data_IF_165805603001
#
_entry.id   IF_165805603001
#
_cell.length_a   1.000
_cell.length_b   1.000
_cell.length_c   1.000
_cell.angle_alpha   90.00
_cell.angle_beta   90.00
_cell.angle_gamma   90.00
#
_symmetry.space_group_name_H-M   'P 1'
#
loop_
_entity.id
_entity.type
_entity.pdbx_description
1 polymer ?
#
# COMPACT_ATOMS: atom_id res chain seq x y z
N UNK A 1 4.48 11.04 16.72
CA UNK A 1 3.90 10.73 15.18
C UNK A 1 2.86 9.75 15.67
N UNK A 2 1.62 10.34 15.59
CA UNK A 2 0.26 9.42 15.42
C UNK A 2 0.62 7.89 14.95
N UNK A 3 1.04 8.01 14.00
CA UNK A 3 1.65 6.88 12.75
C UNK A 3 2.38 5.54 13.66
N UNK A 4 3.28 5.82 14.49
CA UNK A 4 4.50 4.75 14.98
C UNK A 4 3.43 3.87 16.40
N UNK A 5 2.76 4.98 16.95
CA UNK A 5 2.22 4.37 18.11
C UNK A 5 0.89 3.21 17.93
N UNK A 6 0.35 3.56 17.10
CA UNK A 6 -1.02 2.53 16.90
C UNK A 6 -0.28 1.06 15.97
N UNK A 7 -0.24 -0.26 16.57
CA UNK A 7 0.06 -1.15 14.95
C UNK A 7 -1.20 -1.18 14.30
N UNK A 8 -2.44 -0.65 14.43
CA UNK A 8 -3.53 -1.47 13.62
C UNK A 8 -3.90 0.71 12.74
N UNK A 9 -2.80 1.26 12.81
CA UNK A 9 -2.97 2.59 12.03
C UNK A 9 -3.32 2.23 10.17
N UNK A 10 -3.08 0.91 10.12
CA UNK A 10 -2.68 0.88 8.36
C UNK A 10 -4.21 0.25 8.81
N UNK A 11 -4.88 -0.62 9.44
CA UNK A 11 -6.82 -0.94 8.83
C UNK A 11 -7.10 0.26 8.97
N UNK A 12 -6.80 1.20 10.08
CA UNK A 12 -7.60 2.20 9.80
C UNK A 12 -7.90 3.03 8.36
N UNK A 13 -6.41 3.09 7.56
CA UNK A 13 -6.03 3.75 6.64
C UNK A 13 -6.90 3.38 5.47
N UNK A 14 -6.21 1.92 5.50
CA UNK A 14 -7.18 0.79 4.69
C UNK A 14 -8.75 0.79 4.59
N UNK A 15 -9.16 0.69 5.45
CA UNK A 15 -10.73 1.35 5.91
C UNK A 15 -11.25 2.67 5.17
N UNK A 16 -10.59 3.70 5.07
CA UNK A 16 -10.62 4.69 4.73
C UNK A 16 -10.78 4.23 3.13
N UNK A 17 -10.21 3.53 2.23
CA UNK A 17 -10.29 3.52 0.89
C UNK A 17 -11.28 2.79 0.47
N UNK A 18 -11.36 1.72 1.56
CA UNK A 18 -12.94 0.90 1.41
C UNK A 18 -14.38 1.71 1.87
N UNK A 19 -14.15 3.06 2.00
CA UNK A 19 -15.26 3.73 2.10
C UNK A 19 -15.28 5.04 2.10
N UNK A 20 -14.69 5.62 1.59
CA UNK A 20 -14.39 7.25 0.83
C UNK A 20 -13.91 7.04 -0.40
N UNK A 21 -15.11 7.28 -1.43
CA UNK A 21 -14.90 7.67 -3.00
C UNK A 21 -14.63 9.36 -2.66
N UNK A 22 -13.48 10.14 -2.06
CA UNK A 22 -13.09 11.41 -2.70
C UNK A 22 -13.00 12.04 -3.41
N UNK A 23 -11.78 11.15 -4.27
CA UNK A 23 -11.03 11.17 -5.69
C UNK A 23 -11.52 10.52 -7.05
N UNK A 24 -12.01 9.22 -6.10
CA UNK A 24 -12.93 7.98 -7.45
C UNK A 24 -14.07 7.78 -7.35
N UNK A 25 -14.76 7.41 -8.75
CA UNK A 25 -16.07 7.47 -8.48
C UNK A 25 -17.18 6.72 -7.84
N UNK A 26 -15.79 5.12 -7.25
CA UNK A 26 -16.44 4.24 -6.69
C UNK A 26 -15.71 4.04 -5.38
N UNK A 27 -16.05 3.42 -4.17
CA UNK A 27 -15.13 2.61 -3.59
C UNK A 27 -14.16 1.48 -4.06
N UNK A 28 -13.05 1.45 -3.51
CA UNK A 28 -11.88 -0.05 -3.68
C UNK A 28 -13.00 -1.46 -3.46
N UNK A 29 -12.63 -2.12 -4.52
CA UNK A 29 -13.06 -3.67 -4.11
C UNK A 29 -12.59 -4.73 -4.45
N UNK A 30 -12.32 -5.53 -3.46
CA UNK A 30 -11.59 -7.24 -3.62
C UNK A 30 -11.68 -7.78 -5.02
N UNK A 31 -10.98 -7.81 -5.67
CA UNK A 31 -11.34 -8.96 -7.07
C UNK A 31 -10.97 -10.01 -7.20
N UNK A 32 -10.35 -10.64 -5.48
CA UNK A 32 -10.23 -11.98 -5.13
C UNK A 32 -9.00 -12.68 -5.69
N UNK A 33 -8.09 -11.97 -6.51
CA UNK A 33 -7.09 -12.43 -7.06
C UNK A 33 -5.84 -11.42 -5.92
N UNK A 34 -4.98 -13.09 -6.29
CA UNK A 34 -3.79 -12.61 -5.56
C UNK A 34 -2.12 -12.36 -6.47
N UNK A 35 -1.83 -11.02 -6.06
CA UNK A 35 -0.36 -10.48 -6.80
C UNK A 35 1.31 -10.33 -6.25
N UNK A 36 1.54 -11.76 -6.39
CA UNK A 36 2.33 -11.95 -5.19
C UNK A 36 2.05 -12.15 -4.06
N UNK A 37 1.17 -12.68 -3.91
CA UNK A 37 0.89 -12.71 -1.87
C UNK A 37 0.21 -11.74 -1.68
N UNK A 38 -0.21 -10.39 -2.23
CA UNK A 38 -0.75 -9.40 -1.80
C UNK A 38 -2.36 -9.49 -2.22
N UNK A 39 -3.46 -9.36 -1.74
CA UNK A 39 -5.08 -9.32 -2.23
C UNK A 39 -5.06 -7.77 -2.76
N UNK A 40 -5.71 -8.25 -4.09
CA UNK A 40 -6.06 -6.96 -5.25
C UNK A 40 -7.28 -6.15 -5.02
N UNK A 41 -7.22 -4.54 -4.83
CA UNK A 41 -8.34 -3.67 -4.92
C UNK A 41 -7.72 -2.92 -6.05
N UNK A 42 -9.20 -2.68 -6.69
CA UNK A 42 -9.49 -2.19 -8.13
C UNK A 42 -10.68 -0.83 -7.40
N UNK A 43 -10.50 0.24 -7.86
CA UNK A 43 -11.35 1.02 -8.36
C UNK A 43 -11.91 0.59 -9.52
N UNK A 44 -13.06 -0.23 -9.91
CA UNK A 44 -14.54 -0.56 -10.44
C UNK A 44 -15.33 0.40 -11.09
N UNK A 45 -15.52 1.63 -10.66
CA UNK A 45 -16.55 3.03 -11.43
C UNK A 45 -16.17 3.39 -12.56
N UNK A 46 -16.76 3.67 -12.88
CA UNK A 46 -17.33 4.48 -14.32
C UNK A 46 -16.60 6.09 -14.33
N UNK A 47 -16.10 6.82 -14.91
CA UNK A 47 -15.45 7.98 -14.76
C UNK A 47 -16.49 8.92 -15.55
N UNK A 48 -17.40 9.75 -14.80
CA UNK A 48 -18.80 10.51 -15.12
C UNK A 48 -18.14 11.58 -16.52
N UNK A 49 -16.80 11.31 -16.86
CA UNK A 49 -16.32 12.73 -17.76
C UNK A 49 -16.59 11.90 -18.85
N UNK A 50 -15.88 10.72 -19.03
CA UNK A 50 -15.41 9.73 -20.11
C UNK A 50 -16.51 8.88 -20.69
N UNK A 51 -16.91 8.63 -19.57
CA UNK A 51 -18.07 7.21 -19.50
C UNK A 51 -16.90 5.87 -19.20
N UNK A 52 -15.78 5.59 -19.34
CA UNK A 52 -15.02 4.69 -19.33
C UNK A 52 -14.73 4.52 -17.91
N UNK A 53 -14.24 2.72 -18.02
CA UNK A 53 -13.75 2.31 -16.42
C UNK A 53 -12.86 3.36 -15.68
N UNK A 54 -13.04 4.01 -14.66
CA UNK A 54 -12.38 4.58 -14.00
C UNK A 54 -10.35 4.40 -13.89
N UNK A 55 -10.55 2.98 -13.94
CA UNK A 55 -9.63 2.04 -14.16
C UNK A 55 -7.98 2.94 -15.22
N UNK A 56 -9.18 3.36 -16.15
CA UNK A 56 -8.32 3.80 -16.94
C UNK A 56 -8.04 5.57 -17.06
N UNK A 57 -8.11 6.11 -15.99
CA UNK A 57 -8.17 7.89 -15.88
C UNK A 57 -6.99 7.43 -15.24
N UNK A 58 -6.05 8.70 -15.47
CA UNK A 58 -4.43 8.97 -15.06
C UNK A 58 -4.41 9.11 -13.73
N UNK A 59 -5.36 9.32 -13.23
CA UNK A 59 -5.27 9.22 -11.30
C UNK A 59 -5.33 7.86 -10.81
N UNK A 60 -5.83 7.02 -11.97
CA UNK A 60 -6.26 5.66 -10.94
C UNK A 60 -5.08 4.72 -10.54
N UNK A 61 -5.36 4.55 -9.78
CA UNK A 61 -4.60 3.24 -8.74
C UNK A 61 -4.83 1.72 -8.46
N UNK A 62 -4.14 0.70 -8.97
CA UNK A 62 -4.56 -0.19 -8.48
C UNK A 62 -3.97 -0.30 -6.44
N UNK A 63 -4.53 -1.26 -5.83
CA UNK A 63 -4.16 -1.13 -4.13
C UNK A 63 -3.83 -2.72 -4.08
N UNK A 64 -2.72 -2.68 -3.56
CA UNK A 64 -2.37 -4.53 -2.99
C UNK A 64 -1.98 -4.24 -1.60
N UNK A 65 -2.76 -5.25 -0.87
CA UNK A 65 -2.24 -5.88 0.66
C UNK A 65 -2.33 -6.71 1.01
N UNK A 66 -1.24 -6.50 2.05
CA UNK A 66 -0.73 -7.74 2.84
C UNK A 66 -1.25 -7.83 4.26
N UNK A 67 -1.74 -8.83 4.30
CA UNK A 67 -1.99 -8.82 6.19
C UNK A 67 -1.67 -10.32 6.81
N UNK A 68 -1.14 -9.81 7.78
CA UNK A 68 -1.04 -10.65 9.07
C UNK A 68 -1.92 -12.22 8.75
N UNK A 69 -1.12 -13.12 9.67
CA UNK A 69 -1.79 -14.02 10.29
C UNK A 69 -3.52 -14.30 11.18
N UNK A 70 -3.76 -12.95 12.07
CA UNK A 70 -4.59 -11.78 12.54
C UNK A 70 -5.47 -11.54 11.52
N UNK A 71 -5.22 -11.19 10.74
CA UNK A 71 -6.36 -10.43 9.38
C UNK A 71 -5.10 -8.98 9.49
N UNK A 72 -4.42 -8.44 10.44
CA UNK A 72 -4.31 -7.03 10.24
C UNK A 72 -3.67 -6.38 9.38
N UNK A 73 -3.76 -5.55 8.26
CA UNK A 73 -3.20 -4.95 7.45
C UNK A 73 -1.46 -4.49 7.83
N UNK A 74 -0.58 -5.51 7.12
CA UNK A 74 0.61 -4.89 7.09
C UNK A 74 1.46 -4.04 6.47
N UNK A 75 0.78 -4.15 5.42
CA UNK A 75 1.29 -3.28 4.30
C UNK A 75 0.41 -2.86 3.17
N UNK A 76 0.27 -1.49 2.68
CA UNK A 76 -0.16 -1.22 1.29
C UNK A 76 0.41 -0.70 0.76
N UNK A 77 0.18 -1.01 -1.03
CA UNK A 77 0.61 -0.37 -2.01
C UNK A 77 -0.19 -0.37 -2.91
N UNK A 78 0.01 1.26 -3.42
CA UNK A 78 -0.88 1.68 -4.30
C UNK A 78 0.25 1.75 -5.97
N UNK A 79 -0.35 1.70 -6.61
CA UNK A 79 0.58 1.97 -7.96
C UNK A 79 -0.51 1.96 -9.09
N UNK A 80 -0.32 3.44 -9.80
CA UNK A 80 -1.01 4.14 -10.72
C UNK A 80 -0.82 3.16 -11.92
N UNK A 81 -1.82 3.82 -12.80
CA UNK A 81 -2.52 2.76 -13.51
C UNK A 81 -1.78 3.60 -14.78
N UNK A 82 -1.57 4.44 -15.14
CA UNK A 82 -1.34 5.33 -16.03
C UNK A 82 -0.17 4.80 -17.50
N UNK A 83 -0.42 5.00 -18.23
CA UNK A 83 0.58 4.44 -19.64
C UNK A 83 1.44 5.16 -19.75
N UNK A 84 2.76 5.49 -18.58
CA UNK A 84 3.50 5.80 -18.83
C UNK A 84 4.96 4.55 -18.59
N UNK A 85 6.51 5.18 -18.81
CA UNK A 85 7.05 4.25 -19.12
C UNK A 85 7.37 3.56 -17.83
N UNK A 86 7.28 4.35 -16.42
CA UNK A 86 7.57 3.59 -15.11
C UNK A 86 6.63 4.06 -14.40
N UNK A 87 5.39 3.65 -14.35
CA UNK A 87 4.25 3.78 -13.40
C UNK A 87 4.61 3.63 -12.08
N UNK A 88 4.66 5.20 -11.02
CA UNK A 88 5.28 4.60 -9.43
C UNK A 88 3.94 3.77 -8.97
N UNK A 89 4.78 3.41 -7.57
CA UNK A 89 4.08 2.84 -6.75
C UNK A 89 4.54 3.30 -5.33
N UNK A 90 3.53 3.49 -4.44
CA UNK A 90 3.78 4.12 -3.20
C UNK A 90 3.37 2.72 -2.26
N UNK A 91 4.27 2.48 -1.11
CA UNK A 91 4.32 1.21 -0.59
C UNK A 91 4.50 2.08 0.93
N UNK A 92 3.45 1.32 1.95
CA UNK A 92 3.13 1.85 3.21
C UNK A 92 3.46 0.75 3.48
N UNK A 93 4.39 0.67 4.82
CA UNK A 93 4.04 -0.33 6.06
C UNK A 93 4.54 -0.14 7.52
N UNK A 94 4.10 -1.46 8.30
CA UNK A 94 4.35 -0.55 9.49
C UNK A 94 5.47 -1.62 9.80
N UNK A 95 6.82 -0.80 10.60
CA UNK A 95 8.26 -1.36 10.94
C UNK A 95 8.09 -2.31 11.58
N UNK A 96 8.60 -3.59 11.98
CA UNK A 96 8.32 -4.33 12.73
C UNK A 96 8.75 -4.16 14.24
N UNK A 97 8.23 -4.69 15.41
CA UNK A 97 8.96 -4.53 16.72
C UNK A 97 10.42 -4.46 17.11
N UNK A 98 11.02 -3.80 18.11
CA UNK A 98 10.42 -3.17 18.99
C UNK A 98 10.45 -1.98 18.85
N UNK A 99 10.62 -1.12 17.50
CA UNK A 99 10.78 0.23 16.59
C UNK A 99 9.19 0.37 16.61
N UNK A 100 8.86 1.54 16.92
CA UNK A 100 7.28 1.97 16.48
C UNK A 100 7.05 3.12 15.11
N UNK A 101 7.59 2.11 14.15
CA UNK A 101 7.46 3.22 12.40
C UNK A 101 7.02 2.53 11.65
N UNK A 102 6.12 3.94 11.09
CA UNK A 102 5.75 3.38 9.40
C UNK A 102 6.91 3.82 8.89
N UNK A 103 7.00 3.49 7.43
CA UNK A 103 7.44 3.53 6.28
C UNK A 103 7.07 3.38 5.03
N UNK A 104 6.89 4.80 4.31
CA UNK A 104 6.26 5.03 2.93
C UNK A 104 7.59 5.33 2.02
N UNK A 105 7.31 4.54 0.92
CA UNK A 105 8.46 4.33 0.04
C UNK A 105 8.27 4.27 -1.27
N UNK A 106 8.34 5.09 -2.13
CA UNK A 106 7.98 4.93 -3.72
C UNK A 106 9.04 4.12 -4.80
N UNK A 107 8.19 3.23 -5.56
CA UNK A 107 9.42 2.56 -6.64
C UNK A 107 8.47 2.58 -8.18
N UNK A 108 9.22 1.71 -9.33
CA UNK A 108 8.17 1.60 -10.09
C UNK A 108 7.84 0.56 -9.81
N UNK A 109 6.68 0.74 -10.34
CA UNK A 109 5.77 -1.11 -10.75
C UNK A 109 5.97 -1.88 -10.97
N UNK A 110 7.10 -2.03 -12.11
CA UNK A 110 7.72 -3.25 -12.73
C UNK A 110 8.16 -4.29 -11.28
N UNK A 111 8.60 -3.27 -10.28
CA UNK A 111 9.33 -3.91 -8.74
C UNK A 111 8.66 -4.29 -8.00
N UNK A 112 6.92 -4.35 -8.41
CA UNK A 112 5.85 -4.43 -7.23
C UNK A 112 6.45 -6.08 -7.01
N UNK A 113 6.94 -7.24 -7.77
CA UNK A 113 6.85 -8.56 -7.81
C UNK A 113 8.09 -8.76 -6.76
N UNK A 114 9.17 -7.65 -6.59
CA UNK A 114 10.18 -7.55 -5.63
C UNK A 114 9.71 -7.18 -4.00
N UNK A 115 8.54 -6.59 -3.77
CA UNK A 115 8.23 -6.20 -2.50
C UNK A 115 8.21 -6.70 -1.33
N UNK A 116 8.57 -8.01 -1.24
CA UNK A 116 8.86 -8.55 -0.11
C UNK A 116 10.07 -8.44 0.21
N UNK A 117 11.20 -8.67 -0.80
CA UNK A 117 12.46 -8.34 -0.46
C UNK A 117 13.04 -6.52 -0.53
N UNK A 118 12.12 -5.78 -1.08
CA UNK A 118 12.15 -3.96 -1.10
C UNK A 118 11.96 -3.63 0.34
N UNK A 119 10.88 -4.36 1.02
CA UNK A 119 10.37 -4.25 2.81
C UNK A 119 11.21 -4.57 3.40
N UNK A 120 11.81 -5.86 3.09
CA UNK A 120 13.07 -7.00 4.05
C UNK A 120 14.13 -5.91 4.30
N UNK A 121 14.71 -5.42 2.96
CA UNK A 121 16.13 -4.71 2.97
C UNK A 121 16.11 -3.46 3.76
N UNK A 122 14.74 -2.87 3.81
CA UNK A 122 14.40 -1.66 4.40
C UNK A 122 14.57 -1.98 5.86
N UNK A 123 13.64 -3.02 6.13
CA UNK A 123 14.13 -3.19 7.55
C UNK A 123 15.38 -3.32 8.57
N UNK A 124 16.19 -4.40 7.54
CA UNK A 124 17.38 -4.24 7.92
C UNK A 124 17.94 -3.27 7.85
N UNK A 125 17.86 -2.19 6.96
CA UNK A 125 19.04 -1.42 6.74
C UNK A 125 18.52 -0.03 7.82
N UNK A 126 17.12 0.12 8.46
CA UNK A 126 16.86 0.95 9.43
C UNK A 126 17.02 0.16 11.05
N UNK A 127 17.52 -1.01 10.75
CA UNK A 127 18.10 -1.92 12.19
C UNK A 127 19.19 -1.32 12.48
N UNK A 128 20.18 -1.11 11.19
CA UNK A 128 21.83 -0.47 11.58
C UNK A 128 21.50 0.50 12.20
N UNK A 129 20.38 1.84 12.54
CA UNK A 129 20.68 2.54 13.17
C UNK A 129 19.99 2.58 14.34
N UNK A 130 19.54 1.03 14.91
CA UNK A 130 19.35 0.94 16.08
C UNK A 130 19.98 1.39 17.28
N UNK A 131 19.91 2.54 18.29
CA UNK A 131 20.43 2.81 19.52
C UNK A 131 20.76 1.63 20.22
N UNK A 132 21.81 1.07 20.87
CA UNK A 132 22.23 -0.02 21.93
C UNK A 132 20.89 0.81 22.92
N UNK A 133 20.82 -0.50 23.62
CA UNK A 133 20.39 0.31 24.78
C UNK A 133 21.80 0.02 25.82
N UNK A 134 21.96 1.25 26.21
CA UNK A 134 22.85 1.06 27.99
C UNK A 134 22.04 0.72 28.66
N UNK A 135 22.27 -0.15 29.10
CA UNK A 135 22.02 -0.69 30.66
C UNK A 135 22.47 0.05 31.91
#
# INVERSE_FOLDING_TARGET
SRYGTNPRALDDYFDGYLELAEIAPAPYVNIHQQYHGLDTYINDGIDPETQRPFREHWLAEDMFVFRDEQGNVQTIIKCANDDVKSPPCTHDFNFPPPMKIRISMMYPRQNLAQWQTIQNKAVQFIQGFQAELRE
#
